data_IF_973930165915
#
_entry.id   IF_973930165915
#
_cell.length_a   1.000
_cell.length_b   1.000
_cell.length_c   1.000
_cell.angle_alpha   90.00
_cell.angle_beta   90.00
_cell.angle_gamma   90.00
#
_symmetry.space_group_name_H-M   'P 1'
#
loop_
_entity.id
_entity.type
_entity.pdbx_description
1 polymer ?
#
# COMPACT_ATOMS: atom_id res chain seq x y z
N UNK A 1 -18.15 -13.09 -6.91
CA UNK A 1 -18.81 -11.97 -6.55
C UNK A 1 -18.03 -10.43 -6.87
N UNK A 2 -18.17 -9.86 -7.42
CA UNK A 2 -17.39 -8.09 -7.77
C UNK A 2 -18.46 -7.51 -6.76
N UNK A 3 -17.90 -6.83 -5.62
CA UNK A 3 -18.16 -5.80 -4.62
C UNK A 3 -18.13 -4.27 -5.49
N UNK A 4 -19.74 -3.61 -5.59
CA UNK A 4 -19.63 -2.84 -6.76
C UNK A 4 -19.46 -1.34 -5.69
N UNK A 5 -20.06 -1.69 -4.42
CA UNK A 5 -20.07 -0.22 -3.42
C UNK A 5 -19.07 -0.53 -2.42
N UNK A 6 -17.35 0.48 -3.31
CA UNK A 6 -16.22 0.59 -2.11
C UNK A 6 -16.48 2.14 -1.92
N UNK A 7 -15.78 2.77 -0.58
CA UNK A 7 -15.12 3.83 -0.59
C UNK A 7 -13.43 3.64 -0.30
N UNK A 8 -12.77 4.33 -1.41
CA UNK A 8 -11.15 4.02 -0.97
C UNK A 8 -11.03 5.99 -1.03
N UNK A 9 -10.56 5.83 0.69
CA UNK A 9 -10.17 7.37 1.33
C UNK A 9 -9.05 6.76 1.82
N UNK A 10 -8.04 8.30 2.26
CA UNK A 10 -6.80 8.67 2.97
C UNK A 10 -7.62 7.87 4.85
N UNK A 11 -6.44 7.52 5.56
CA UNK A 11 -6.26 6.70 6.34
C UNK A 11 -6.86 8.26 7.57
N UNK A 12 -7.45 7.71 8.81
CA UNK A 12 -7.31 8.38 9.50
C UNK A 12 -6.97 8.07 10.87
N UNK A 13 -6.90 8.49 11.93
CA UNK A 13 -6.72 8.53 13.22
C UNK A 13 -7.55 7.49 13.92
N UNK A 14 -9.23 7.48 13.85
CA UNK A 14 -10.36 6.63 14.30
C UNK A 14 -9.85 5.70 13.56
N UNK A 15 -9.36 5.46 12.67
CA UNK A 15 -9.14 3.78 11.33
C UNK A 15 -8.33 3.23 12.25
N UNK A 16 -7.38 3.48 13.15
CA UNK A 16 -6.41 2.41 13.86
C UNK A 16 -6.85 1.13 14.23
N UNK A 17 -7.82 1.05 15.02
CA UNK A 17 -8.53 -0.18 15.55
C UNK A 17 -8.41 -1.50 14.68
N UNK A 18 -9.42 -0.82 13.58
CA UNK A 18 -9.88 -1.92 12.45
C UNK A 18 -8.44 -1.76 11.62
N UNK A 19 -7.50 -1.27 10.70
CA UNK A 19 -6.24 -1.01 10.82
C UNK A 19 -5.90 -2.46 11.40
N UNK A 20 -5.16 -2.31 12.37
CA UNK A 20 -4.49 -3.42 13.14
C UNK A 20 -4.70 -4.53 12.87
N UNK A 21 -6.51 -4.95 13.26
CA UNK A 21 -7.64 -6.15 12.83
C UNK A 21 -6.99 -6.30 11.86
N UNK A 22 -6.79 -5.59 10.49
CA UNK A 22 -6.32 -5.87 9.37
C UNK A 22 -5.30 -6.45 8.57
N UNK A 23 -4.50 -6.06 9.78
CA UNK A 23 -2.91 -6.01 9.56
C UNK A 23 -2.62 -7.57 10.02
N UNK A 24 -3.54 -7.77 11.34
CA UNK A 24 -3.05 -8.40 11.75
C UNK A 24 -3.54 -10.18 10.99
N UNK A 25 -3.95 -9.94 9.75
CA UNK A 25 -4.43 -11.39 9.33
C UNK A 25 -3.25 -11.65 8.70
N UNK A 26 -2.06 -11.19 8.20
CA UNK A 26 -0.74 -11.58 7.31
C UNK A 26 0.09 -10.68 8.47
N UNK A 27 0.68 -10.32 8.93
CA UNK A 27 1.69 -9.42 9.99
C UNK A 27 1.15 -9.89 11.01
N UNK A 28 2.34 -10.20 12.11
CA UNK A 28 2.59 -10.05 13.32
C UNK A 28 2.89 -8.76 14.09
N UNK A 29 1.80 -7.43 14.39
CA UNK A 29 2.11 -6.38 14.28
C UNK A 29 1.32 -5.42 15.92
N UNK A 30 1.80 -4.50 16.42
CA UNK A 30 1.05 -3.84 17.38
C UNK A 30 1.01 -2.39 16.88
N UNK A 31 0.50 -1.63 16.28
CA UNK A 31 0.68 -0.50 15.92
C UNK A 31 0.08 0.53 16.90
N UNK A 32 1.42 0.98 17.51
CA UNK A 32 1.34 2.00 18.53
C UNK A 32 0.69 3.30 18.30
N UNK A 33 0.58 4.23 18.89
CA UNK A 33 -0.09 5.92 18.59
C UNK A 33 1.62 6.54 18.27
N UNK A 34 2.57 5.92 18.55
CA UNK A 34 3.64 6.80 18.56
C UNK A 34 4.48 6.17 17.08
N UNK A 35 4.41 4.92 17.08
CA UNK A 35 4.89 4.59 15.69
C UNK A 35 4.02 4.76 14.22
N UNK A 36 2.85 4.75 14.54
CA UNK A 36 1.60 5.71 13.69
C UNK A 36 2.06 6.94 13.34
N UNK A 37 2.41 7.54 14.25
CA UNK A 37 1.81 9.34 14.73
C UNK A 37 3.45 9.47 13.76
N UNK A 38 4.41 8.65 14.54
CA UNK A 38 5.96 9.15 12.92
C UNK A 38 5.68 8.66 11.93
N UNK A 39 4.88 7.04 11.53
CA UNK A 39 4.80 7.12 9.65
C UNK A 39 3.76 8.01 9.60
N UNK A 40 2.78 8.80 9.86
CA UNK A 40 2.05 9.86 9.36
C UNK A 40 2.72 10.87 9.18
N UNK A 41 3.68 11.74 9.53
CA UNK A 41 4.78 12.68 9.34
C UNK A 41 5.98 12.93 9.07
N UNK A 42 5.22 11.65 7.69
CA UNK A 42 6.50 11.00 7.03
C UNK A 42 5.97 11.61 5.62
N UNK A 43 6.26 11.38 4.38
CA UNK A 43 5.74 10.96 3.33
C UNK A 43 4.60 10.11 2.78
N UNK A 44 4.71 9.64 3.61
CA UNK A 44 3.26 8.19 3.62
C UNK A 44 1.86 8.67 3.36
N UNK A 45 1.67 8.48 2.50
CA UNK A 45 -0.24 8.31 2.03
C UNK A 45 -1.17 6.98 2.26
N UNK A 46 -1.59 6.71 3.46
CA UNK A 46 -2.08 5.99 3.74
C UNK A 46 -3.48 5.43 3.12
N UNK A 47 -4.01 4.99 2.34
CA UNK A 47 -5.33 4.39 1.69
C UNK A 47 -5.82 3.29 2.64
N UNK A 48 -6.95 3.60 2.58
CA UNK A 48 -7.61 2.43 2.94
C UNK A 48 -9.34 2.26 2.35
N UNK A 49 -9.67 0.87 2.07
CA UNK A 49 -11.01 0.58 1.59
C UNK A 49 -11.91 0.34 2.28
N UNK A 50 -12.87 0.98 2.48
CA UNK A 50 -13.95 0.51 3.40
C UNK A 50 -15.58 0.13 2.51
N UNK A 51 -16.27 -0.90 2.94
CA UNK A 51 -17.35 -1.74 2.50
C UNK A 51 -18.12 -2.10 3.72
N UNK A 52 -19.19 -1.84 4.06
CA UNK A 52 -20.50 -1.81 5.03
C UNK A 52 -19.75 -1.40 6.26
N UNK A 53 -19.19 -0.03 6.32
CA UNK A 53 -18.64 0.16 7.31
C UNK A 53 -17.88 -0.70 8.23
N UNK A 54 -16.87 -1.38 7.56
CA UNK A 54 -15.81 -1.65 7.72
C UNK A 54 -14.38 -1.99 6.94
N UNK A 55 -13.28 -1.53 7.86
CA UNK A 55 -11.64 -1.32 6.94
C UNK A 55 -11.53 -2.99 6.12
N UNK A 56 -11.86 -3.25 5.16
CA UNK A 56 -11.49 -4.26 3.88
C UNK A 56 -10.00 -4.28 3.40
N UNK A 57 -9.47 -3.32 3.36
CA UNK A 57 -7.94 -3.23 2.65
C UNK A 57 -7.60 -2.26 2.75
N UNK A 58 -6.04 -1.77 2.53
CA UNK A 58 -5.25 -1.29 2.50
C UNK A 58 -3.95 -1.06 1.78
N UNK A 59 -3.73 -0.14 1.89
CA UNK A 59 -2.32 0.03 0.98
C UNK A 59 -1.34 1.37 1.18
N UNK A 60 -0.19 1.65 1.37
CA UNK A 60 0.96 2.78 1.93
C UNK A 60 1.69 3.08 0.12
N UNK A 61 0.89 4.59 -0.67
CA UNK A 61 2.00 5.28 -1.24
C UNK A 61 2.97 6.01 -0.38
N UNK A 62 4.47 5.69 -0.91
CA UNK A 62 5.42 6.82 -0.02
C UNK A 62 5.87 7.13 -1.35
N UNK A 63 6.11 8.48 -1.26
CA UNK A 63 6.72 9.82 -1.96
C UNK A 63 7.60 10.06 -1.77
N UNK A 64 9.05 9.30 -2.74
CA UNK A 64 10.25 9.46 -2.49
C UNK A 64 11.07 10.53 -3.40
N UNK A 65 11.46 11.39 -2.82
CA UNK A 65 11.64 12.81 -3.89
C UNK A 65 13.12 12.51 -4.30
N UNK A 66 13.86 12.76 -5.29
CA UNK A 66 14.76 12.09 -6.33
C UNK A 66 16.12 13.90 -6.65
N UNK A 67 16.88 14.04 -6.91
CA UNK A 67 17.73 14.67 -7.43
C UNK A 67 17.84 14.65 -8.92
N UNK A 68 17.77 13.36 -9.28
CA UNK A 68 17.96 12.87 -11.06
C UNK A 68 16.83 13.86 -11.64
N UNK A 69 16.58 13.87 -13.11
CA UNK A 69 15.91 14.81 -13.36
C UNK A 69 15.70 16.06 -13.48
N UNK A 70 16.39 17.04 -12.83
CA UNK A 70 16.27 18.47 -12.00
C UNK A 70 15.30 18.60 -11.04
N UNK A 71 15.13 17.03 -10.07
CA UNK A 71 14.66 17.39 -8.70
C UNK A 71 13.00 16.76 -9.19
N UNK A 72 12.81 15.72 -9.05
CA UNK A 72 11.35 14.69 -9.48
C UNK A 72 10.75 13.84 -8.55
N UNK A 73 10.13 13.46 -7.82
CA UNK A 73 8.99 12.20 -7.07
C UNK A 73 9.03 11.36 -8.12
N UNK A 74 8.79 10.10 -6.89
CA UNK A 74 8.88 8.80 -7.17
C UNK A 74 8.15 8.18 -6.50
N UNK A 75 6.66 7.35 -6.47
CA UNK A 75 5.74 6.82 -5.62
C UNK A 75 6.23 5.12 -5.32
N UNK A 76 6.83 4.75 -4.48
CA UNK A 76 6.60 3.32 -3.39
C UNK A 76 5.19 2.89 -2.90
N UNK A 77 4.94 1.86 -3.66
CA UNK A 77 3.70 1.58 -2.93
C UNK A 77 3.79 -0.26 -2.12
N UNK A 78 3.44 0.12 -1.08
CA UNK A 78 3.86 -1.11 -0.17
C UNK A 78 2.80 -1.18 0.97
N UNK A 79 2.98 -3.10 1.61
CA UNK A 79 1.93 -3.02 2.91
C UNK A 79 0.52 -3.03 2.10
N UNK A 80 0.86 -3.74 0.99
CA UNK A 80 -0.81 -3.50 0.22
C UNK A 80 -1.78 -5.34 0.73
N UNK A 81 -2.89 -4.81 1.60
CA UNK A 81 -3.69 -5.99 2.27
C UNK A 81 -4.87 -5.77 1.84
N UNK A 82 -5.95 -7.33 1.31
CA UNK A 82 -6.66 -7.15 1.05
C UNK A 82 -7.76 -8.61 2.43
N UNK A 83 -8.54 -8.22 3.06
CA UNK A 83 -8.65 -8.98 4.29
C UNK A 83 -9.15 -10.24 3.31
N UNK A 84 -9.14 -11.17 3.70
CA UNK A 84 -8.81 -13.20 3.35
C UNK A 84 -10.22 -12.85 2.96
N UNK A 85 -11.05 -12.15 3.17
CA UNK A 85 -13.09 -12.49 3.07
C UNK A 85 -13.37 -12.33 1.80
N UNK A 86 -12.49 -10.81 1.34
CA UNK A 86 -12.78 -9.70 -0.12
C UNK A 86 -12.08 -10.50 -1.27
N UNK A 87 -11.38 -11.00 -1.04
CA UNK A 87 -10.29 -10.93 -1.95
C UNK A 87 -10.78 -11.80 -3.38
N UNK A 88 -10.24 -11.74 -4.57
CA UNK A 88 -10.72 -12.10 -5.96
C UNK A 88 -11.80 -11.39 -5.86
N UNK A 89 -12.35 -10.06 -5.65
CA UNK A 89 -13.80 -9.91 -6.18
C UNK A 89 -13.46 -8.17 -6.29
N UNK A 90 -11.87 -8.33 -6.86
CA UNK A 90 -11.80 -6.73 -7.43
C UNK A 90 -11.21 -5.78 -6.69
N UNK A 91 -11.08 -6.15 -5.29
CA UNK A 91 -10.93 -4.88 -4.18
C UNK A 91 -9.68 -4.24 -4.27
N UNK A 92 -8.67 -5.18 -4.07
CA UNK A 92 -7.37 -4.89 -4.49
C UNK A 92 -6.60 -4.20 -5.71
N UNK A 93 -7.23 -4.40 -7.28
CA UNK A 93 -7.00 -3.76 -8.24
C UNK A 93 -7.93 -2.29 -7.77
N UNK A 94 -8.65 -2.04 -7.16
CA UNK A 94 -9.25 -0.30 -7.44
C UNK A 94 -8.69 0.29 -6.50
N UNK A 95 -8.34 -0.41 -5.11
CA UNK A 95 -7.00 0.45 -4.11
C UNK A 95 -5.80 0.54 -5.22
N UNK A 96 -4.90 -0.16 -6.14
CA UNK A 96 -3.77 0.02 -6.68
C UNK A 96 -3.97 1.10 -7.83
N UNK A 97 -5.01 1.18 -8.24
CA UNK A 97 -5.78 2.44 -9.59
C UNK A 97 -5.85 3.09 -9.08
N UNK A 98 -6.24 3.72 -7.65
CA UNK A 98 -6.52 4.55 -6.74
C UNK A 98 -5.05 5.09 -6.28
N UNK A 99 -3.95 4.34 -5.78
CA UNK A 99 -2.96 4.78 -5.82
C UNK A 99 -2.09 5.31 -7.07
N UNK A 100 -2.36 4.60 -8.21
CA UNK A 100 -1.43 4.80 -9.78
C UNK A 100 -2.02 6.64 -9.81
N UNK A 101 -3.29 7.14 -9.52
CA UNK A 101 -4.12 8.26 -9.74
C UNK A 101 -3.36 8.72 -9.01
N UNK A 102 -3.08 8.61 -7.48
CA UNK A 102 -2.71 9.57 -6.28
C UNK A 102 -1.21 9.97 -7.00
N UNK A 103 -0.31 9.11 -7.05
CA UNK A 103 1.05 9.17 -7.69
C UNK A 103 1.23 10.11 -8.67
N UNK A 104 0.36 9.76 -9.44
CA UNK A 104 0.31 11.17 -10.79
C UNK A 104 0.23 12.17 -10.38
N UNK A 105 -1.24 12.25 -9.51
CA UNK A 105 -1.90 13.70 -9.44
C UNK A 105 -0.84 14.27 -8.44
N UNK A 106 0.03 13.38 -7.36
CA UNK A 106 1.40 14.38 -6.89
C UNK A 106 2.20 14.56 -7.45
N UNK A 107 2.62 14.29 -8.93
CA UNK A 107 3.58 14.70 -9.79
C UNK A 107 4.92 13.80 -9.82
N UNK A 108 4.40 11.78 -9.17
CA UNK A 108 5.36 11.55 -9.54
C UNK A 108 5.70 10.74 -11.02
N UNK A 109 6.85 10.40 -11.48
CA UNK A 109 7.45 9.86 -12.84
C UNK A 109 7.14 8.78 -12.99
N UNK A 110 6.99 8.38 -11.88
CA UNK A 110 6.33 6.95 -11.75
C UNK A 110 5.97 6.04 -10.29
N UNK A 111 5.30 5.24 -10.52
CA UNK A 111 4.95 4.27 -8.86
C UNK A 111 5.27 3.19 -9.10
N UNK A 112 6.08 2.64 -7.91
CA UNK A 112 7.16 0.90 -8.06
C UNK A 112 6.29 0.44 -6.94
N UNK A 113 6.66 -1.01 -6.76
CA UNK A 113 6.58 -2.09 -5.90
C UNK A 113 7.46 -2.92 -5.85
N UNK A 114 7.81 -3.64 -5.10
CA UNK A 114 8.17 -5.12 -5.13
C UNK A 114 6.75 -6.07 -4.89
N UNK A 115 6.54 -6.91 -5.63
CA UNK A 115 5.87 -7.84 -6.42
C UNK A 115 6.06 -9.87 -5.52
N UNK A 116 4.92 -9.76 -4.63
CA UNK A 116 5.56 -11.17 -3.70
C UNK A 116 5.50 -12.14 -5.26
N UNK A 117 5.85 -12.99 -4.93
CA UNK A 117 5.82 -14.16 -5.85
C UNK A 117 4.60 -14.65 -6.66
N UNK A 118 4.31 -14.96 -7.41
CA UNK A 118 2.90 -15.11 -7.84
C UNK A 118 2.33 -14.30 -8.12
N UNK A 119 2.24 -12.87 -7.43
CA UNK A 119 1.27 -11.81 -7.74
C UNK A 119 1.09 -11.05 -9.00
N UNK A 120 2.62 -11.04 -10.17
CA UNK A 120 2.51 -10.62 -10.84
C UNK A 120 1.24 -10.58 -12.13
N UNK A 121 0.71 -11.15 -12.29
CA UNK A 121 -0.23 -10.35 -13.58
C UNK A 121 -1.79 -9.90 -12.66
N UNK A 122 -1.50 -9.91 -11.61
CA UNK A 122 -2.05 -9.18 -10.60
C UNK A 122 -1.63 -7.48 -10.78
N UNK A 123 -0.75 -7.06 -10.52
CA UNK A 123 -0.15 -6.03 -10.74
C UNK A 123 -0.01 -5.58 -12.35
N UNK A 124 0.19 -6.75 -13.37
CA UNK A 124 -0.05 -6.48 -14.76
C UNK A 124 -1.16 -6.02 -15.03
N UNK A 125 -2.28 -6.44 -14.44
CA UNK A 125 -3.93 -5.97 -15.24
C UNK A 125 -3.87 -4.86 -14.42
N UNK A 126 -3.31 -3.48 -13.60
CA UNK A 126 -2.97 -2.50 -13.14
C UNK A 126 -2.26 -1.97 -14.27
N UNK A 127 -1.91 -2.49 -15.33
CA UNK A 127 -1.19 -1.42 -16.26
C UNK A 127 0.43 -1.26 -15.93
N UNK A 128 0.85 -1.77 -14.80
CA UNK A 128 1.91 -1.89 -14.12
C UNK A 128 3.02 -2.55 -15.06
N UNK A 129 3.96 -3.10 -14.85
CA UNK A 129 5.41 -3.09 -16.17
C UNK A 129 5.95 -3.89 -15.37
N UNK A 130 6.89 -5.29 -15.72
CA UNK A 130 7.73 -5.67 -15.07
C UNK A 130 9.22 -4.59 -15.03
N UNK A 131 9.94 -4.60 -14.58
CA UNK A 131 11.01 -4.13 -14.47
C UNK A 131 11.96 -5.01 -14.72
N UNK A 132 13.32 -5.00 -15.30
CA UNK A 132 14.50 -5.75 -15.77
C UNK A 132 15.73 -5.43 -14.00
N UNK A 133 15.31 -4.68 -13.15
CA UNK A 133 16.10 -4.79 -11.78
C UNK A 133 15.90 -5.67 -11.50
N UNK A 134 17.19 -5.87 -10.63
CA UNK A 134 17.02 -7.33 -9.13
C UNK A 134 16.22 -6.00 -8.12
N UNK A 135 16.01 -6.72 -6.95
CA UNK A 135 15.99 -6.19 -5.89
C UNK A 135 17.09 -6.71 -4.96
N UNK A 136 17.53 -6.27 -3.90
CA UNK A 136 18.64 -6.50 -3.22
C UNK A 136 18.30 -5.95 -1.82
N UNK A 137 18.52 -7.28 -0.56
CA UNK A 137 18.13 -6.60 0.81
C UNK A 137 19.08 -7.32 1.72
N UNK A 138 19.72 -6.53 2.78
CA UNK A 138 20.44 -6.59 3.66
C UNK A 138 19.13 -6.83 4.65
N UNK A 139 19.07 -7.79 5.21
CA UNK A 139 18.08 -7.83 6.89
C UNK A 139 19.06 -7.97 7.99
N UNK A 140 18.61 -6.58 8.74
CA UNK A 140 19.51 -6.68 10.06
C UNK A 140 18.60 -7.33 11.19
N UNK A 141 19.37 -8.52 11.25
CA UNK A 141 18.15 -9.58 12.19
C UNK A 141 18.25 -9.27 13.47
N UNK A 142 18.88 -8.79 13.96
CA UNK A 142 19.55 -8.42 15.68
C UNK A 142 18.60 -7.64 16.47
N UNK A 143 17.58 -6.88 15.08
CA UNK A 143 16.89 -5.72 15.76
C UNK A 143 15.19 -6.24 15.41
N UNK A 144 15.09 -7.50 15.23
CA UNK A 144 13.38 -8.09 14.72
C UNK A 144 13.68 -9.91 14.98
N UNK A 145 12.38 -9.81 15.27
CA UNK A 145 11.92 -11.23 15.81
C UNK A 145 10.38 -11.45 14.47
N UNK A 146 11.13 -12.05 13.40
CA UNK A 146 9.86 -12.39 12.49
C UNK A 146 9.45 -13.42 12.84
#
# INVERSE_FOLDING_TARGET
MKINKINIRKFKSSDKKELSELYSQEWETDISEEILNEFLNTENLLFIVEYENKIIASANLHIQYKLIHGGCKMGYIEEVIVSKKYRSQGVGKKLINKLLEKGKEVGCYKVALLCADGLENFYLNTGMEIQKKIAMEHIFRENFTY
#
